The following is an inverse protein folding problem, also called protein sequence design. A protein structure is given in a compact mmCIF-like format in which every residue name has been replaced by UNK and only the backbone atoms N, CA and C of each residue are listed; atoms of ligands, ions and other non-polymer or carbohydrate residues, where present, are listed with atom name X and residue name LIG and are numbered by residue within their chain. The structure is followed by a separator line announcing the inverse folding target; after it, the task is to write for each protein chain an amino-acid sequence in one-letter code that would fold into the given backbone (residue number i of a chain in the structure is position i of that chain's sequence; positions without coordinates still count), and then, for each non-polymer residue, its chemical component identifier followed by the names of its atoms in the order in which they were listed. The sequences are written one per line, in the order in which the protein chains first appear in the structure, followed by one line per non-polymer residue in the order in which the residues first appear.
data_IF_203581287301
#
_entry.id   IF_203581287301
#
_cell.length_a   1.000
_cell.length_b   1.000
_cell.length_c   1.000
_cell.angle_alpha   90.00
_cell.angle_beta   90.00
_cell.angle_gamma   90.00
#
_symmetry.space_group_name_H-M   'P 1'
#
loop_
_entity.id
_entity.type
_entity.pdbx_description
1 polymer ?
#
# COMPACT_ATOMS: atom_id res chain seq x y z
N UNK A 1 0.54 20.34 -10.13
CA UNK A 1 -0.61 20.24 -10.77
C UNK A 1 -1.72 19.76 -9.92
N UNK A 2 -1.30 18.19 -9.54
CA UNK A 2 -2.21 17.25 -8.37
C UNK A 2 -3.17 17.81 -7.70
N UNK A 3 -2.73 18.97 -6.77
CA UNK A 3 -3.17 19.12 -5.15
C UNK A 3 -4.55 19.41 -5.10
N UNK A 4 -5.25 19.36 -6.47
CA UNK A 4 -6.88 19.67 -6.36
C UNK A 4 -7.42 18.88 -6.51
N UNK A 5 -7.19 17.65 -7.15
CA UNK A 5 -7.84 16.54 -7.27
C UNK A 5 -8.20 15.80 -5.91
N UNK A 6 -9.40 15.51 -5.96
CA UNK A 6 -10.57 14.81 -4.88
C UNK A 6 -10.30 16.04 -3.50
N UNK A 7 -10.68 17.13 -4.29
CA UNK A 7 -10.16 17.95 -3.30
C UNK A 7 -9.35 18.39 -2.39
N UNK A 8 -8.21 17.65 -2.49
CA UNK A 8 -6.69 17.73 -2.19
C UNK A 8 -6.73 16.60 -0.91
N UNK A 9 -7.69 15.92 -0.46
CA UNK A 9 -8.19 15.14 0.28
C UNK A 9 -6.33 14.26 1.22
N UNK A 10 -6.13 14.08 0.12
CA UNK A 10 -5.12 12.69 0.49
C UNK A 10 -3.98 13.39 0.69
N UNK A 11 -3.63 15.12 0.47
CA UNK A 11 -2.40 15.62 0.72
C UNK A 11 -2.15 15.80 2.27
N UNK A 12 -1.01 15.53 2.76
CA UNK A 12 0.10 15.22 4.05
C UNK A 12 -0.62 14.02 5.24
N UNK A 13 -1.76 13.46 4.22
CA UNK A 13 -2.13 12.62 5.22
C UNK A 13 -1.59 11.08 5.14
N UNK A 14 -1.55 10.41 6.03
CA UNK A 14 -0.86 9.44 6.52
C UNK A 14 -1.67 8.00 5.84
N UNK A 15 -0.96 7.61 4.99
CA UNK A 15 -2.34 6.21 4.21
C UNK A 15 -1.27 4.98 3.93
N UNK A 16 -2.05 3.92 4.97
CA UNK A 16 -1.63 2.64 5.04
C UNK A 16 -2.18 1.86 3.92
N UNK A 17 -1.73 1.45 3.41
CA UNK A 17 -1.47 0.42 1.97
C UNK A 17 -1.44 -1.41 2.16
N UNK A 18 -2.27 -1.54 2.61
CA UNK A 18 -2.24 -3.32 2.40
C UNK A 18 -2.02 -3.89 1.44
N UNK A 19 -1.36 -5.00 1.13
CA UNK A 19 -0.67 -5.51 -0.40
C UNK A 19 -0.45 -4.11 -1.73
N UNK A 20 0.54 -3.54 -0.74
CA UNK A 20 1.01 -2.38 -1.92
C UNK A 20 1.94 -2.76 -2.75
N UNK A 21 2.62 -4.31 -2.32
CA UNK A 21 3.46 -4.94 -3.31
C UNK A 21 2.76 -5.44 -5.02
N UNK A 22 1.42 -5.75 -4.74
CA UNK A 22 1.02 -6.26 -5.60
C UNK A 22 0.87 -5.04 -6.72
N UNK A 23 -0.36 -6.07 -7.70
CA UNK A 23 -0.31 -4.95 -9.11
C UNK A 23 -1.39 -3.49 -9.01
N UNK A 24 -2.22 -3.51 -8.08
CA UNK A 24 -3.43 -2.95 -7.97
C UNK A 24 -2.41 -1.89 -6.75
N UNK A 25 -1.74 -2.48 -5.99
CA UNK A 25 -1.70 -1.97 -4.28
C UNK A 25 -0.33 -1.08 -5.20
N UNK A 26 0.83 -1.12 -6.18
CA UNK A 26 1.70 -0.32 -6.39
C UNK A 26 1.11 0.65 -7.23
N UNK A 27 0.32 0.45 -8.18
CA UNK A 27 -0.50 1.36 -8.89
C UNK A 27 -0.93 2.98 -7.86
N UNK A 28 -1.93 1.99 -6.49
CA UNK A 28 -2.93 3.12 -5.75
C UNK A 28 -1.29 3.83 -4.92
N UNK A 29 -0.74 3.10 -5.06
CA UNK A 29 0.94 3.45 -3.95
C UNK A 29 1.22 4.87 -5.28
N UNK A 30 1.70 4.34 -6.09
CA UNK A 30 2.45 5.56 -7.25
C UNK A 30 1.32 6.91 -7.47
N UNK A 31 -0.33 6.51 -7.42
CA UNK A 31 -1.24 7.93 -7.34
C UNK A 31 -1.06 8.61 -6.07
N UNK A 32 -1.48 8.32 -4.58
CA UNK A 32 -0.93 8.65 -3.68
C UNK A 32 -0.20 9.54 -3.29
N UNK A 33 1.09 8.79 -3.45
CA UNK A 33 2.58 9.94 -3.78
C UNK A 33 2.61 11.01 -4.63
N UNK A 34 2.15 11.09 -6.16
CA UNK A 34 1.59 12.16 -6.39
C UNK A 34 0.47 13.07 -6.19
N UNK A 35 -0.21 12.50 -5.62
CA UNK A 35 -1.07 13.06 -4.33
C UNK A 35 -0.89 14.18 -3.21
N UNK A 36 0.39 13.63 -2.87
CA UNK A 36 0.90 14.11 -1.81
C UNK A 36 0.72 13.48 -0.74
N UNK A 37 0.45 12.42 -0.58
CA UNK A 37 0.29 11.41 0.97
C UNK A 37 1.73 10.35 1.14
N UNK A 38 1.79 10.68 2.76
CA UNK A 38 2.83 9.79 3.22
C UNK A 38 2.47 8.39 3.16
N UNK A 39 2.63 7.38 2.29
CA UNK A 39 1.90 6.57 2.04
C UNK A 39 2.96 5.54 3.28
N UNK A 40 2.50 4.39 3.38
CA UNK A 40 3.05 3.37 3.92
C UNK A 40 2.36 2.10 3.55
N UNK A 41 3.15 1.27 3.29
CA UNK A 41 3.19 -0.23 2.85
C UNK A 41 3.08 -1.20 3.91
N UNK A 42 2.38 -2.02 3.41
CA UNK A 42 2.29 -3.27 4.44
C UNK A 42 1.86 -4.73 3.37
N UNK A 43 2.92 -5.67 3.05
CA UNK A 43 2.67 -6.58 2.51
C UNK A 43 3.68 -8.02 2.83
N UNK A 44 3.07 -8.77 2.23
CA UNK A 44 4.20 -9.85 1.72
C UNK A 44 5.03 -9.11 0.46
N UNK A 45 6.58 -9.83 0.17
CA UNK A 45 6.86 -9.35 -1.37
C UNK A 45 6.45 -9.25 -2.46
N UNK A 46 6.53 -8.88 -3.48
CA UNK A 46 6.18 -8.73 -4.98
C UNK A 46 5.60 -9.85 -5.26
N UNK A 47 4.57 -10.35 -5.82
CA UNK A 47 3.87 -11.66 -6.25
C UNK A 47 4.55 -12.40 -7.67
N UNK A 48 5.59 -11.42 -8.06
CA UNK A 48 5.85 -11.70 -9.62
C UNK A 48 7.24 -10.71 -9.74
N UNK A 49 7.52 -11.48 -10.59
CA UNK A 49 8.91 -11.19 -11.63
C UNK A 49 9.06 -11.40 -12.93
N UNK A 50 8.66 -9.66 -13.76
CA UNK A 50 8.79 -8.80 -13.13
C UNK A 50 7.51 -8.10 -12.20
N UNK A 51 8.18 -7.20 -11.48
CA UNK A 51 6.56 -6.55 -10.36
C UNK A 51 6.77 -5.42 -10.64
N UNK A 52 5.51 -4.84 -10.98
CA UNK A 52 5.15 -3.64 -10.89
C UNK A 52 5.75 -2.40 -9.85
N UNK A 53 5.92 -3.05 -8.71
CA UNK A 53 6.13 -2.00 -7.51
C UNK A 53 7.95 -2.25 -7.68
N UNK A 54 8.78 -2.94 -8.56
CA UNK A 54 9.68 -2.99 -8.26
C UNK A 54 10.28 -2.00 -9.52
N UNK A 55 9.36 -2.62 -11.00
CA UNK A 55 9.68 -1.85 -11.92
C UNK A 55 9.40 0.12 -11.87
N UNK A 56 9.09 0.40 -10.82
CA UNK A 56 8.26 1.78 -10.39
C UNK A 56 9.61 2.02 -9.19
N UNK A 57 10.29 1.15 -9.02
CA UNK A 57 11.03 1.81 -8.14
C UNK A 57 10.44 1.97 -6.52
N UNK A 58 8.94 1.54 -6.23
CA UNK A 58 7.91 2.17 -5.09
C UNK A 58 8.76 2.17 -3.67
N UNK A 59 9.86 1.36 -3.31
CA UNK A 59 10.55 0.97 -2.17
C UNK A 59 11.54 2.53 -1.94
N UNK A 60 11.33 2.85 -2.36
CA UNK A 60 12.51 4.54 -2.88
C UNK A 60 11.79 5.64 -2.69
N UNK A 61 10.20 5.13 -2.18
CA UNK A 61 9.32 6.93 -2.54
C UNK A 61 8.41 6.36 -1.36
N UNK A 62 8.54 5.44 -0.49
CA UNK A 62 7.78 5.22 0.57
C UNK A 62 8.00 4.54 1.75
N UNK A 63 7.19 4.07 2.82
CA UNK A 63 8.09 3.43 3.67
C UNK A 63 6.99 2.27 3.38
N UNK A 64 8.13 0.68 2.94
CA UNK A 64 7.84 -0.49 3.06
C UNK A 64 7.83 -1.78 3.69
N UNK A 65 6.69 -2.27 4.34
CA UNK A 65 7.27 -3.27 5.38
C UNK A 65 6.29 -4.10 5.19
N UNK A 66 7.70 -5.48 5.16
CA UNK A 66 7.19 -6.84 4.71
C UNK A 66 6.75 -7.68 5.89
N UNK A 67 5.76 -7.91 5.97
CA UNK A 67 5.20 -8.52 6.82
C UNK A 67 3.75 -9.70 6.49
N UNK A 68 3.57 -10.46 7.53
CA UNK A 68 2.01 -11.31 6.77
C UNK A 68 0.81 -10.45 7.87
N UNK A 69 -0.42 -10.08 6.90
CA UNK A 69 -1.42 -9.20 7.16
C UNK A 69 -2.38 -10.23 8.30
N UNK A 70 -1.64 -11.83 8.96
CA UNK A 70 -2.35 -12.59 9.57
C UNK A 70 -1.45 -12.72 10.92
N UNK A 71 -0.21 -11.78 11.30
CA UNK A 71 0.51 -11.53 12.49
C UNK A 71 0.17 -10.13 12.92
N UNK A 72 -1.14 -10.67 13.42
CA UNK A 72 -1.91 -9.67 14.39
C UNK A 72 -1.16 -8.53 14.90
N UNK A 73 -0.36 -9.11 16.02
CA UNK A 73 0.97 -7.96 17.11
C UNK A 73 1.51 -7.17 16.32
N UNK A 74 2.16 -7.61 14.95
CA UNK A 74 3.51 -6.91 14.14
C UNK A 74 2.03 -5.28 13.58
N UNK A 75 0.81 -6.16 12.75
CA UNK A 75 0.36 -5.27 12.02
C UNK A 75 -0.55 -4.37 13.19
N UNK A 76 -1.01 -4.37 14.25
CA UNK A 76 -1.76 -3.31 15.28
C UNK A 76 0.19 -2.68 15.55
N UNK A 77 0.43 -3.00 15.87
CA UNK A 77 1.73 -2.00 16.45
C UNK A 77 2.23 -0.89 15.14
N UNK A 78 1.88 -1.67 13.93
CA UNK A 78 2.72 -0.73 12.54
C UNK A 78 1.60 0.29 12.91
N UNK A 79 0.30 -0.07 12.82
CA UNK A 79 -0.68 1.17 13.01
C UNK A 79 -0.88 1.90 14.05
N UNK A 80 -0.03 1.07 15.31
CA UNK A 80 -0.44 2.26 16.51
C UNK A 80 1.25 3.29 16.34
N UNK A 81 2.14 2.34 15.79
CA UNK A 81 3.58 3.84 15.21
C UNK A 81 3.26 4.33 14.51
N UNK A 82 2.20 4.21 13.31
CA UNK A 82 2.46 5.52 12.42
C UNK A 82 1.22 6.08 12.19
N UNK A 83 -0.20 5.70 12.89
CA UNK A 83 -1.06 6.52 12.92
C UNK A 83 -1.82 6.89 11.67
N UNK A 84 -2.12 5.41 10.82
CA UNK A 84 -2.48 6.20 9.35
C UNK A 84 -4.06 7.26 10.08
N UNK A 85 -3.91 7.66 8.97
CA UNK A 85 -5.57 8.82 8.83
C UNK A 85 -6.61 7.52 8.13
N UNK A 86 -6.11 7.10 6.37
CA UNK A 86 -6.76 6.17 5.94
C UNK A 86 -5.94 4.92 5.52
N UNK A 87 -7.03 3.80 5.69
CA UNK A 87 -6.30 2.43 5.32
C UNK A 87 -7.36 2.21 3.67
N UNK A 88 -6.03 1.36 3.46
CA UNK A 88 -6.58 0.94 1.40
C UNK A 88 -6.14 -0.74 2.09
N UNK A 89 -7.15 -1.38 2.37
CA UNK A 89 -6.72 -2.98 2.76
C UNK A 89 -7.10 -4.02 1.39
N UNK A 90 -6.32 -3.96 0.25
CA UNK A 90 -5.88 -5.16 -0.35
C UNK A 90 -4.90 -6.10 -0.73
N UNK A 91 -4.85 -6.39 1.22
CA UNK A 91 -3.74 -7.76 1.25
C UNK A 91 -4.52 -9.13 1.00
N UNK A 92 -4.69 -9.57 -0.01
CA UNK A 92 -5.56 -11.16 -0.25
C UNK A 92 -4.55 -12.15 -0.94
N UNK A 93 -5.32 -13.45 -0.93
CA UNK A 93 -5.18 -14.33 -2.05
C UNK A 93 -6.12 -13.91 -3.20
N UNK A 94 -5.85 -13.68 -4.21
CA UNK A 94 -6.42 -13.25 -5.55
C UNK A 94 -7.06 -14.44 -6.01
N UNK A 95 -6.46 -15.50 -6.43
CA UNK A 95 -6.67 -16.69 -6.60
C UNK A 95 -7.75 -17.64 -6.06
N UNK A 96 -9.33 -17.18 -6.30
CA UNK A 96 -10.12 -18.44 -5.94
C UNK A 96 -10.24 -19.48 -7.10
N UNK A 97 -9.99 -20.69 -6.50
CA UNK A 97 -10.21 -21.67 -7.05
C UNK A 97 -11.33 -21.29 -7.62
N UNK A 98 -12.04 -22.18 -8.56
CA UNK A 98 -13.23 -22.47 -9.36
C UNK A 98 -14.03 -23.21 -8.04
N UNK A 99 -15.71 -22.65 -7.70
CA UNK A 99 -16.25 -23.41 -6.91
C UNK A 99 -16.87 -24.14 -7.75
N UNK A 100 -16.95 -25.35 -7.40
CA UNK A 100 -17.86 -27.23 -7.96
C UNK A 100 -18.77 -27.40 -6.94
#
# INVERSE_FOLDING_TARGET
MSKKIFGGIFKDKTVLVTGHTGFMGSWLTLWLNHLGANVMGYSLKPPTEPSLFESLKLNDSMNSMIADIREREILVDACKKNKPDIIFHLAAQPLVRQSY
#
